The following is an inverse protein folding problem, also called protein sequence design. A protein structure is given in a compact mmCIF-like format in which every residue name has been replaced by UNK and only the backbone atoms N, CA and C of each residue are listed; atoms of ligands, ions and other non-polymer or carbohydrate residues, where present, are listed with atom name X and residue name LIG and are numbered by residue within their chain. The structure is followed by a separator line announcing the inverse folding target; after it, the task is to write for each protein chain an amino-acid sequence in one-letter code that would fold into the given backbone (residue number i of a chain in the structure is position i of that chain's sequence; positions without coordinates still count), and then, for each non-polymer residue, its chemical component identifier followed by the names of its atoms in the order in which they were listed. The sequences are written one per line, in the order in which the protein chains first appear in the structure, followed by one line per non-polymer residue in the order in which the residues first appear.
data_IF_318448376163
#
_entry.id   IF_318448376163
#
_cell.length_a   1.000
_cell.length_b   1.000
_cell.length_c   1.000
_cell.angle_alpha   90.00
_cell.angle_beta   90.00
_cell.angle_gamma   90.00
#
_symmetry.space_group_name_H-M   'P 1'
#
loop_
_entity.id
_entity.type
_entity.pdbx_description
1 polymer ?
#
# COMPACT_ATOMS: atom_id res chain seq x y z
N UNK A 1 20.07 3.75 -6.00
CA UNK A 1 18.56 3.51 -6.74
C UNK A 1 17.86 2.21 -6.46
N UNK A 2 17.64 2.45 -4.82
CA UNK A 2 17.24 1.17 -4.32
C UNK A 2 15.65 1.59 -3.14
N UNK A 3 15.49 2.85 -3.03
CA UNK A 3 14.52 3.36 -1.97
C UNK A 3 12.68 3.31 -2.38
N UNK A 4 12.60 3.60 -3.74
CA UNK A 4 10.77 4.08 -4.16
C UNK A 4 10.19 2.86 -4.23
N UNK A 5 10.50 1.31 -4.28
CA UNK A 5 9.31 0.10 -4.64
C UNK A 5 9.11 -0.12 -3.07
N UNK A 6 9.68 1.05 -2.25
CA UNK A 6 9.16 0.73 -0.85
C UNK A 6 7.51 0.71 -0.56
N UNK A 7 6.94 2.18 -1.09
CA UNK A 7 4.98 1.92 -0.73
C UNK A 7 4.08 1.12 -1.10
N UNK A 8 4.67 0.97 -2.37
CA UNK A 8 3.90 -0.64 -2.96
C UNK A 8 4.19 -2.07 -2.02
N UNK A 9 5.56 -1.71 -1.60
CA UNK A 9 6.21 -3.19 -0.85
C UNK A 9 5.54 -3.37 0.73
N UNK A 10 4.94 -2.54 1.40
CA UNK A 10 4.82 -2.93 2.73
C UNK A 10 3.49 -3.23 3.08
N UNK A 11 2.35 -3.41 2.11
CA UNK A 11 1.45 -3.98 2.30
C UNK A 11 1.44 -5.61 1.93
N UNK A 12 2.43 -5.61 0.97
CA UNK A 12 3.28 -6.63 -0.07
C UNK A 12 3.93 -7.59 1.28
N UNK A 13 5.10 -7.03 2.25
CA UNK A 13 5.94 -8.00 2.79
C UNK A 13 5.10 -7.97 4.55
N UNK A 14 4.71 -6.73 4.56
CA UNK A 14 3.98 -7.03 5.79
C UNK A 14 2.72 -8.24 5.99
N UNK A 15 1.78 -8.37 5.04
CA UNK A 15 0.94 -9.42 5.04
C UNK A 15 1.42 -10.55 5.08
N UNK A 16 2.87 -10.82 4.42
CA UNK A 16 3.08 -12.31 4.52
C UNK A 16 3.64 -12.41 5.76
N UNK A 17 4.23 -11.60 6.48
CA UNK A 17 5.14 -11.74 7.71
C UNK A 17 4.05 -11.66 8.74
N UNK A 18 2.84 -11.24 8.60
CA UNK A 18 1.96 -11.33 9.45
C UNK A 18 1.40 -12.62 9.56
N UNK A 19 1.50 -13.09 8.75
CA UNK A 19 0.64 -14.48 8.15
C UNK A 19 1.77 -15.77 8.93
N UNK A 20 3.12 -15.56 8.62
CA UNK A 20 3.91 -16.10 9.29
C UNK A 20 3.78 -16.47 10.28
N UNK A 21 3.88 -15.28 11.14
CA UNK A 21 3.77 -14.91 12.58
C UNK A 21 2.22 -15.59 12.83
N UNK A 22 1.32 -15.89 12.29
CA UNK A 22 0.21 -16.42 12.83
C UNK A 22 0.09 -17.85 13.08
N UNK A 23 0.76 -18.23 11.81
CA UNK A 23 1.33 -19.61 11.54
C UNK A 23 1.93 -20.42 12.43
N UNK A 24 2.83 -19.69 13.26
CA UNK A 24 3.69 -21.04 14.46
C UNK A 24 3.59 -20.99 15.40
N UNK A 25 2.26 -20.65 15.67
CA UNK A 25 1.81 -20.74 16.79
C UNK A 25 0.34 -21.04 17.72
N UNK A 26 -0.28 -22.12 17.24
CA UNK A 26 -1.13 -22.29 17.50
C UNK A 26 -2.07 -22.40 18.94
N UNK A 27 -1.65 -21.86 20.22
CA UNK A 27 -1.88 -22.34 21.57
C UNK A 27 -1.88 -21.32 22.35
N UNK A 28 -1.56 -20.22 21.88
CA UNK A 28 -1.06 -19.02 22.88
C UNK A 28 -1.15 -17.64 22.51
N UNK A 29 -1.28 -16.38 22.78
CA UNK A 29 -1.94 -14.83 22.05
C UNK A 29 -0.41 -14.14 21.87
N UNK A 30 0.27 -14.42 23.57
CA UNK A 30 1.63 -13.35 23.59
C UNK A 30 2.77 -13.46 22.55
N UNK A 31 2.96 -14.70 22.42
CA UNK A 31 4.01 -15.02 21.66
C UNK A 31 3.72 -14.49 20.10
N UNK A 32 3.05 -14.84 19.21
CA UNK A 32 2.01 -14.00 17.88
C UNK A 32 1.90 -13.07 18.16
N UNK A 33 1.70 -11.84 19.29
CA UNK A 33 1.93 -10.67 19.27
C UNK A 33 3.66 -10.35 19.41
N UNK A 34 4.38 -10.94 19.90
CA UNK A 34 6.33 -10.75 19.95
C UNK A 34 6.54 -10.86 19.02
N UNK A 35 6.04 -12.07 17.99
CA UNK A 35 6.89 -12.37 16.23
C UNK A 35 6.53 -11.52 15.65
N UNK A 36 5.03 -11.20 15.79
CA UNK A 36 4.15 -9.94 15.02
C UNK A 36 4.86 -8.55 14.94
N UNK A 37 5.20 -8.02 16.06
CA UNK A 37 6.37 -7.22 16.47
C UNK A 37 7.75 -7.22 16.15
N UNK A 38 8.18 -8.01 16.07
CA UNK A 38 9.63 -8.60 15.95
C UNK A 38 9.80 -8.48 14.16
N UNK A 39 8.90 -8.66 13.21
CA UNK A 39 8.79 -9.19 11.78
C UNK A 39 8.30 -8.07 11.29
N UNK A 40 7.60 -7.25 12.23
CA UNK A 40 7.54 -5.35 11.11
C UNK A 40 8.31 -5.02 11.77
N UNK A 41 9.10 -4.81 13.16
CA UNK A 41 10.36 -4.22 13.11
C UNK A 41 11.24 -4.85 12.00
N UNK A 42 11.55 -6.06 11.69
CA UNK A 42 12.63 -6.19 10.91
C UNK A 42 12.40 -5.98 9.22
N UNK A 43 10.83 -5.24 9.16
CA UNK A 43 10.32 -5.38 7.52
C UNK A 43 10.62 -3.95 7.42
N UNK A 44 9.92 -2.90 8.43
CA UNK A 44 9.58 -1.80 8.43
C UNK A 44 10.83 -0.88 9.32
N UNK A 45 11.75 -1.53 9.98
CA UNK A 45 12.31 -0.55 11.23
C UNK A 45 11.52 0.20 12.05
N UNK A 46 10.03 0.02 12.09
CA UNK A 46 9.68 0.68 13.52
C UNK A 46 8.99 -0.55 14.28
N UNK A 47 8.16 0.17 15.36
CA UNK A 47 7.84 -0.87 16.29
C UNK A 47 6.36 -0.79 16.35
N UNK A 48 6.19 -2.20 16.03
CA UNK A 48 4.65 -2.37 16.02
C UNK A 48 4.06 -2.28 17.76
N UNK A 49 3.11 -1.82 18.16
CA UNK A 49 2.20 -1.89 19.51
C UNK A 49 0.67 -2.45 19.32
N UNK A 50 0.38 -3.81 19.91
CA UNK A 50 -0.73 -3.95 19.85
C UNK A 50 -1.16 -3.84 21.36
N UNK A 51 -2.36 -2.84 21.12
CA UNK A 51 -2.80 -2.75 22.48
C UNK A 51 -3.90 -3.46 23.06
N UNK A 52 -4.57 -4.14 21.83
CA UNK A 52 -5.98 -4.61 22.20
C UNK A 52 -5.91 -6.13 22.21
N UNK A 53 -6.73 -7.04 22.47
CA UNK A 53 -6.71 -8.58 22.87
C UNK A 53 -6.55 -9.18 21.48
N UNK A 54 -5.78 -10.32 21.46
CA UNK A 54 -5.79 -11.29 20.68
C UNK A 54 -6.49 -12.10 21.03
N UNK A 55 -8.05 -12.20 19.88
CA UNK A 55 -8.77 -13.08 19.88
C UNK A 55 -8.98 -14.41 19.27
N UNK A 56 -9.28 -15.51 19.15
CA UNK A 56 -9.24 -16.44 17.98
C UNK A 56 -11.10 -16.92 18.38
N UNK A 57 -10.98 -16.87 16.57
CA UNK A 57 -12.57 -17.30 16.47
C UNK A 57 -12.40 -18.60 15.96
N UNK A 58 -12.94 -19.72 16.85
CA UNK A 58 -13.09 -20.80 16.01
C UNK A 58 -13.85 -20.79 15.55
N UNK A 59 -14.00 -21.18 14.35
CA UNK A 59 -15.32 -21.81 13.70
C UNK A 59 -14.57 -22.70 12.28
N UNK A 60 -15.21 -22.94 11.46
CA UNK A 60 -15.20 -24.10 10.34
C UNK A 60 -13.55 -23.50 9.44
N UNK A 61 -13.05 -21.71 9.92
CA UNK A 61 -11.95 -21.37 9.29
C UNK A 61 -11.66 -20.58 10.14
N UNK A 62 -10.76 -21.36 11.19
CA UNK A 62 -10.00 -20.61 12.61
C UNK A 62 -9.63 -19.29 11.92
N UNK A 63 -10.26 -18.57 12.85
CA UNK A 63 -9.80 -16.72 12.51
C UNK A 63 -8.87 -15.99 13.60
N UNK A 64 -7.67 -15.40 13.39
CA UNK A 64 -7.10 -14.26 14.55
C UNK A 64 -7.55 -13.52 14.20
N UNK A 65 -7.84 -12.53 15.45
CA UNK A 65 -8.26 -11.05 15.23
C UNK A 65 -7.27 -10.82 16.18
N UNK A 66 -7.06 -9.54 16.00
CA UNK A 66 -6.04 -8.67 16.62
C UNK A 66 -6.35 -7.29 16.68
N UNK A 67 -6.86 -6.51 17.56
CA UNK A 67 -7.43 -5.18 18.27
C UNK A 67 -6.36 -4.37 18.62
N UNK A 68 -6.47 -2.99 18.04
CA UNK A 68 -6.07 -1.75 18.52
C UNK A 68 -4.26 -1.88 17.72
N UNK A 69 -3.76 -1.85 16.75
CA UNK A 69 -2.61 -2.44 16.25
C UNK A 69 -2.06 -0.71 16.14
N UNK A 70 -1.32 -0.19 16.22
CA UNK A 70 -0.25 1.24 15.63
C UNK A 70 1.37 1.10 15.45
N UNK A 71 1.50 1.62 14.73
CA UNK A 71 2.89 1.72 13.99
C UNK A 71 3.54 2.93 14.28
N UNK A 72 4.75 2.63 14.94
CA UNK A 72 5.62 3.80 15.55
C UNK A 72 6.02 5.02 14.11
N UNK A 73 6.02 6.14 14.03
CA UNK A 73 6.75 6.77 13.53
C UNK A 73 8.53 6.81 13.91
N UNK A 74 9.10 7.27 12.71
CA UNK A 74 10.21 7.68 13.43
C UNK A 74 11.34 8.95 14.15
N UNK A 75 11.54 9.10 14.55
CA UNK A 75 12.24 10.32 15.66
C UNK A 75 11.97 11.46 13.78
N UNK A 76 11.96 12.61 14.76
CA UNK A 76 12.00 13.97 13.97
C UNK A 76 10.75 14.36 13.19
N UNK A 77 9.43 13.85 13.47
CA UNK A 77 8.15 13.73 13.06
C UNK A 77 6.89 14.46 14.15
N UNK A 78 6.29 14.68 13.14
CA UNK A 78 4.75 15.95 14.27
C UNK A 78 4.16 14.62 15.04
N UNK A 79 3.55 13.44 14.73
CA UNK A 79 2.69 12.95 15.28
C UNK A 79 3.18 11.37 15.54
N UNK A 80 3.14 10.99 16.81
CA UNK A 80 3.94 9.81 17.52
C UNK A 80 3.63 8.84 16.45
N UNK A 81 2.62 8.52 15.84
CA UNK A 81 2.01 6.95 15.08
C UNK A 81 1.98 7.64 13.79
N UNK A 82 2.60 6.35 12.87
CA UNK A 82 2.22 6.80 11.44
C UNK A 82 0.92 5.81 11.16
N UNK A 83 0.78 4.34 11.83
CA UNK A 83 -0.77 4.25 10.67
C UNK A 83 -1.22 3.58 12.44
N UNK A 84 -2.70 3.22 12.84
CA UNK A 84 -3.27 2.61 13.26
C UNK A 84 -4.52 1.59 12.65
N UNK A 85 -4.62 0.36 13.25
CA UNK A 85 -5.60 -0.42 12.53
C UNK A 85 -6.45 -0.53 13.81
N UNK A 86 -7.88 -0.47 13.85
CA UNK A 86 -8.91 -0.99 14.69
C UNK A 86 -8.90 -2.50 14.86
N UNK A 87 -8.68 -2.94 13.36
CA UNK A 87 -9.28 -4.68 13.87
C UNK A 87 -8.55 -5.35 12.53
N UNK A 88 -7.79 -6.05 13.10
CA UNK A 88 -6.82 -7.08 11.74
C UNK A 88 -7.50 -8.40 11.88
N UNK A 89 -8.24 -8.97 11.05
CA UNK A 89 -8.63 -10.08 11.28
C UNK A 89 -7.64 -11.53 9.95
N UNK A 90 -7.08 -12.03 10.69
CA UNK A 90 -6.41 -13.45 9.64
C UNK A 90 -6.78 -14.50 9.16
N UNK A 91 -7.58 -14.87 8.58
CA UNK A 91 -8.29 -16.68 8.62
C UNK A 91 -7.49 -17.40 7.67
N UNK A 92 -7.46 -18.64 8.63
CA UNK A 92 -6.56 -20.02 7.91
C UNK A 92 -7.48 -20.77 7.28
N UNK A 93 -6.98 -21.41 6.78
CA UNK A 93 -7.20 -22.52 5.89
C UNK A 93 -7.54 -23.72 6.92
N UNK A 94 -8.75 -24.84 7.30
CA UNK A 94 -8.41 -25.63 8.11
C UNK A 94 -7.93 -27.11 7.78
N UNK A 95 -8.14 -27.13 6.51
CA UNK A 95 -7.53 -28.61 6.21
C UNK A 95 -5.87 -28.40 5.77
N UNK A 96 -5.03 -27.53 5.71
CA UNK A 96 -3.50 -27.54 5.63
C UNK A 96 -3.38 -28.03 7.27
N UNK A 97 -4.78 -26.95 8.30
CA UNK A 97 -3.47 -26.98 9.67
C UNK A 97 -3.61 -28.55 10.15
N UNK A 98 -4.51 -29.45 9.86
CA UNK A 98 -4.33 -30.61 10.03
C UNK A 98 -3.08 -31.39 9.72
N UNK A 99 -2.07 -31.17 8.44
CA UNK A 99 -0.42 -31.47 7.70
C UNK A 99 0.25 -30.42 8.18
N UNK A 100 -0.07 -29.48 9.65
CA UNK A 100 0.73 -28.49 10.22
C UNK A 100 1.37 -27.71 9.33
N UNK A 101 0.36 -27.12 8.17
CA UNK A 101 0.95 -26.30 6.95
C UNK A 101 -0.09 -24.78 7.12
N UNK A 102 0.49 -23.80 7.53
CA UNK A 102 -0.31 -22.55 7.48
C UNK A 102 -0.56 -21.75 5.95
N UNK A 103 -1.69 -22.04 5.82
CA UNK A 103 -2.89 -21.50 4.65
C UNK A 103 -3.73 -20.41 5.07
N UNK A 104 -3.36 -19.01 4.79
CA UNK A 104 -4.12 -17.48 5.01
C UNK A 104 -4.79 -17.31 4.00
N UNK A 105 -5.96 -18.05 4.07
CA UNK A 105 -7.67 -18.01 2.91
C UNK A 105 -7.74 -16.44 3.36
N UNK A 106 -7.61 -15.12 3.83
CA UNK A 106 -8.47 -13.88 3.94
C UNK A 106 -7.42 -13.29 4.72
N UNK A 107 -7.39 -11.90 4.66
CA UNK A 107 -6.64 -10.80 5.66
C UNK A 107 -8.06 -10.03 5.54
N UNK A 108 -8.84 -9.33 6.32
CA UNK A 108 -9.25 -8.36 6.49
C UNK A 108 -8.52 -7.64 7.26
N UNK A 109 -8.64 -6.21 6.95
CA UNK A 109 -8.00 -4.77 8.25
C UNK A 109 -9.17 -3.68 7.38
N UNK A 110 -9.71 -3.64 9.27
CA UNK A 110 -10.91 -2.55 9.52
C UNK A 110 -10.29 -1.42 9.57
N UNK A 111 -10.59 -0.44 9.46
CA UNK A 111 -10.77 1.12 9.81
C UNK A 111 -9.08 1.61 9.54
N UNK A 112 -8.26 1.13 8.89
CA UNK A 112 -6.72 1.62 8.99
C UNK A 112 -6.76 3.19 8.35
N UNK A 113 -6.18 3.94 9.42
CA UNK A 113 -5.89 4.98 9.39
C UNK A 113 -4.40 5.59 9.62
N UNK A 114 -3.94 5.85 8.39
CA UNK A 114 -1.79 6.12 7.90
C UNK A 114 -2.18 7.66 7.79
N UNK A 115 -0.98 8.19 8.53
CA UNK A 115 -0.83 9.41 8.84
C UNK A 115 0.39 9.88 7.95
N UNK A 116 0.49 9.91 6.43
CA UNK A 116 1.47 10.39 5.34
C UNK A 116 1.99 11.98 5.61
N UNK A 117 3.47 11.95 6.05
CA UNK A 117 3.87 13.43 6.52
C UNK A 117 5.20 13.39 6.44
N UNK A 118 5.96 14.73 5.87
CA UNK A 118 7.46 14.76 5.82
C UNK A 118 7.83 15.45 6.71
N UNK A 119 9.36 15.32 7.63
CA UNK A 119 10.07 15.93 8.46
C UNK A 119 10.39 16.86 7.60
N UNK A 120 11.30 18.16 8.82
CA UNK A 120 11.59 19.46 8.58
C UNK A 120 13.24 19.24 7.33
N UNK A 121 13.10 18.26 7.35
CA UNK A 121 14.47 17.48 6.34
C UNK A 121 14.03 16.95 4.91
N UNK A 122 12.50 17.56 4.74
CA UNK A 122 11.78 16.85 3.52
C UNK A 122 11.83 15.55 3.18
N UNK A 123 12.14 14.64 4.63
CA UNK A 123 12.10 13.26 4.56
C UNK A 123 10.61 12.76 4.89
N UNK A 124 10.24 11.87 3.49
CA UNK A 124 8.78 11.24 3.84
C UNK A 124 9.26 9.92 5.50
N UNK A 125 7.88 9.84 6.10
CA UNK A 125 8.03 8.81 6.84
C UNK A 125 7.54 7.46 6.32
N UNK A 126 6.73 7.64 5.51
CA UNK A 126 6.74 6.47 4.52
C UNK A 126 8.05 5.58 3.88
N UNK A 127 8.57 6.54 4.14
CA UNK A 127 10.39 5.73 3.90
C UNK A 127 10.69 4.48 4.70
N UNK A 128 10.34 3.60 4.45
CA UNK A 128 10.43 2.22 5.06
C UNK A 128 12.09 2.18 5.03
N UNK A 129 13.24 1.96 6.47
CA UNK A 129 14.36 1.38 5.51
C UNK A 129 14.50 0.31 6.77
N UNK A 130 14.86 -0.58 6.58
CA UNK A 130 15.17 -2.03 7.71
C UNK A 130 16.29 -1.56 7.86
N UNK A 131 16.82 -2.18 9.82
CA UNK A 131 17.28 -1.58 10.65
C UNK A 131 18.91 -2.15 9.83
N UNK A 132 19.63 -1.46 9.76
CA UNK A 132 21.28 -2.66 9.67
C UNK A 132 21.20 -3.59 10.23
N UNK A 133 21.15 -4.61 9.34
CA UNK A 133 21.01 -6.09 10.16
C UNK A 133 22.46 -5.84 11.44
N UNK A 134 22.08 -6.42 12.77
CA UNK A 134 23.21 -6.78 13.63
C UNK A 134 23.95 -7.41 12.73
N UNK A 135 25.49 -7.40 13.30
CA UNK A 135 26.94 -8.92 12.36
C UNK A 135 25.76 -9.89 13.16
N UNK A 136 25.70 -10.87 12.01
CA UNK A 136 25.42 -12.39 12.46
C UNK A 136 25.52 -12.56 13.54
N UNK A 137 24.58 -12.91 14.49
CA UNK A 137 24.78 -13.64 15.67
C UNK A 137 25.17 -15.51 15.00
N UNK A 138 25.67 -16.03 15.64
CA UNK A 138 26.04 -17.43 14.89
C UNK A 138 24.58 -18.50 14.90
N UNK A 139 24.57 -18.38 13.34
CA UNK A 139 23.46 -19.61 13.43
C UNK A 139 23.51 -20.72 13.85
N UNK A 140 22.63 -21.00 14.98
CA UNK A 140 22.12 -22.21 15.85
C UNK A 140 21.28 -22.54 14.32
N UNK A 141 21.95 -24.33 14.30
CA UNK A 141 21.09 -25.08 13.29
C UNK A 141 19.95 -25.05 13.34
N UNK A 142 19.50 -24.88 12.20
CA UNK A 142 18.22 -24.98 12.14
C UNK A 142 17.69 -26.25 11.45
N UNK A 143 16.70 -26.68 12.79
CA UNK A 143 15.74 -28.01 13.18
C UNK A 143 14.83 -28.23 11.40
N UNK A 144 15.48 -29.53 10.98
CA UNK A 144 14.87 -29.93 10.04
C UNK A 144 13.55 -30.10 9.91
N UNK A 145 12.73 -29.38 9.44
CA UNK A 145 11.02 -28.75 9.47
C UNK A 145 10.62 -27.78 9.09
N UNK A 146 11.71 -26.74 8.83
CA UNK A 146 11.09 -26.02 8.20
C UNK A 146 10.84 -25.64 7.26
N UNK A 147 10.69 -26.38 5.92
CA UNK A 147 10.60 -26.44 4.67
C UNK A 147 8.75 -26.32 4.33
N UNK A 148 7.96 -26.74 5.43
CA UNK A 148 6.98 -26.48 5.62
C UNK A 148 5.95 -25.46 5.77
N UNK A 149 6.23 -24.22 5.48
CA UNK A 149 5.62 -23.46 5.52
C UNK A 149 5.44 -22.42 4.25
N UNK A 150 4.51 -23.13 3.79
CA UNK A 150 3.88 -22.42 1.99
C UNK A 150 2.94 -21.49 2.66
N UNK A 151 3.12 -20.35 3.11
CA UNK A 151 2.53 -18.42 2.97
C UNK A 151 1.73 -18.75 1.45
N UNK A 152 0.29 -18.75 1.43
CA UNK A 152 -0.79 -18.26 0.45
C UNK A 152 -1.39 -17.36 1.32
N UNK A 153 -1.61 -16.20 0.26
CA UNK A 153 -2.57 -15.15 1.00
C UNK A 153 -3.47 -15.38 -0.31
N UNK A 154 -4.66 -15.51 0.48
CA UNK A 154 -6.13 -15.75 -0.58
C UNK A 154 -6.85 -14.58 -0.67
N UNK A 155 -6.95 -13.61 -0.39
CA UNK A 155 -7.43 -12.68 -0.49
C UNK A 155 -7.32 -11.31 0.62
N UNK A 156 -7.36 -10.37 0.42
CA UNK A 156 -6.93 -8.59 1.18
C UNK A 156 -8.34 -8.17 0.96
N UNK A 157 -9.37 -7.76 2.21
CA UNK A 157 -9.79 -6.87 2.48
C UNK A 157 -9.33 -5.46 2.93
N UNK A 158 -9.68 -4.38 2.39
CA UNK A 158 -9.64 -3.43 3.37
C UNK A 158 -10.81 -2.18 3.41
N UNK A 159 -11.76 -2.22 5.40
CA UNK A 159 -12.61 -1.70 4.82
C UNK A 159 -12.48 -0.26 5.34
N UNK A 160 -12.96 1.24 5.08
CA UNK A 160 -13.06 2.02 5.99
C UNK A 160 -12.03 2.10 6.23
N UNK A 161 -10.92 2.67 5.14
CA UNK A 161 -9.12 2.78 5.31
C UNK A 161 -9.42 4.71 5.63
N UNK A 162 -8.64 5.71 6.12
CA UNK A 162 -8.47 7.04 5.78
C UNK A 162 -6.96 7.13 5.78
N UNK A 163 -6.85 7.62 4.69
CA UNK A 163 -5.21 7.89 4.47
C UNK A 163 -4.79 9.82 4.44
N UNK A 164 -4.47 10.63 5.45
CA UNK A 164 -4.09 11.76 5.57
C UNK A 164 -2.48 12.31 4.93
N UNK A 165 -2.77 12.56 4.23
CA UNK A 165 -1.27 13.79 3.42
C UNK A 165 -1.38 14.92 4.03
N UNK A 166 -0.76 15.29 4.60
CA UNK A 166 -0.66 16.98 4.46
C UNK A 166 -2.07 17.59 4.97
N UNK A 167 -2.57 18.68 4.28
CA UNK A 167 -3.79 18.84 4.45
C UNK A 167 -5.12 17.92 3.80
N UNK A 168 -4.73 16.72 3.14
CA UNK A 168 -5.65 16.38 2.43
C UNK A 168 -5.77 14.80 3.46
N UNK A 169 -7.18 14.46 3.32
CA UNK A 169 -7.73 13.28 3.85
C UNK A 169 -8.34 12.53 2.43
N UNK A 170 -7.82 11.04 2.15
CA UNK A 170 -8.62 10.59 1.19
C UNK A 170 -9.44 9.67 2.35
N UNK A 171 -10.64 8.83 2.34
CA UNK A 171 -11.24 7.83 2.67
C UNK A 171 -11.70 6.86 1.73
N UNK A 172 -10.81 5.47 1.69
CA UNK A 172 -11.34 4.45 1.09
C UNK A 172 -12.42 3.43 1.84
N UNK A 173 -13.76 3.64 1.65
CA UNK A 173 -14.87 2.90 1.95
C UNK A 173 -15.05 1.04 1.87
N UNK A 174 -13.77 0.51 0.82
CA UNK A 174 -13.56 -0.54 0.66
C UNK A 174 -12.92 -0.73 -0.38
N UNK A 175 -11.46 -1.76 -0.22
CA UNK A 175 -11.02 -2.40 -1.55
C UNK A 175 -10.52 -3.17 -0.99
N UNK A 176 -10.75 -4.43 -2.32
CA UNK A 176 -10.45 -6.17 -2.21
C UNK A 176 -9.30 -6.02 -3.30
N UNK A 177 -8.34 -7.08 -3.08
CA UNK A 177 -7.45 -7.68 -3.49
C UNK A 177 -7.73 -9.20 -3.35
N UNK A 178 -7.09 -9.90 -5.00
CA UNK A 178 -7.63 -11.38 -5.49
C UNK A 178 -6.73 -11.44 -5.84
N UNK A 179 -5.59 -12.55 -5.07
CA UNK A 179 -4.38 -12.40 -5.16
C UNK A 179 -4.05 -13.90 -6.57
N UNK A 180 -4.97 -14.90 -6.21
CA UNK A 180 -5.43 -15.75 -7.41
C UNK A 180 -5.51 -15.26 -8.96
N UNK A 181 -6.71 -14.18 -8.77
CA UNK A 181 -6.82 -13.64 -9.93
C UNK A 181 -6.19 -12.12 -10.40
N UNK A 182 -5.64 -12.08 -9.39
CA UNK A 182 -4.69 -10.53 -9.51
C UNK A 182 -5.96 -9.57 -9.59
N UNK A 183 -7.31 -10.00 -9.07
CA UNK A 183 -8.69 -8.95 -9.19
C UNK A 183 -8.12 -7.93 -7.99
N UNK A 184 -8.60 -6.38 -8.19
CA UNK A 184 -8.19 -4.91 -7.56
C UNK A 184 -9.56 -4.69 -8.08
N UNK A 185 -10.88 -4.23 -6.71
CA UNK A 185 -12.23 -3.88 -6.98
C UNK A 185 -11.86 -2.62 -5.78
N UNK A 186 -12.49 -1.33 -5.80
CA UNK A 186 -12.70 -0.64 -4.32
C UNK A 186 -12.96 0.56 -4.83
N UNK A 187 -13.14 1.68 -4.15
CA UNK A 187 -13.24 3.30 -4.15
C UNK A 187 -13.00 3.86 -3.25
N UNK A 188 -12.39 4.92 -3.90
CA UNK A 188 -11.70 5.92 -2.99
C UNK A 188 -12.65 7.34 -3.08
N UNK A 189 -12.53 8.08 -1.50
CA UNK A 189 -13.37 9.44 -1.71
C UNK A 189 -12.83 10.40 -1.17
N UNK A 190 -12.50 11.41 -1.75
CA UNK A 190 -11.52 12.77 -1.16
C UNK A 190 -12.79 13.66 -1.92
N UNK A 191 -12.18 15.05 -0.74
CA UNK A 191 -13.12 16.64 -1.40
C UNK A 191 -14.57 16.04 -1.31
N UNK A 192 -15.38 15.06 -0.83
CA UNK A 192 -16.80 14.42 -0.82
C UNK A 192 -17.21 14.30 -2.58
N UNK A 193 -16.17 13.65 -3.29
CA UNK A 193 -16.28 12.91 -4.79
C UNK A 193 -15.88 11.46 -4.69
N UNK A 194 -16.41 10.57 -5.40
CA UNK A 194 -15.99 9.54 -5.17
C UNK A 194 -15.61 8.71 -6.38
N UNK A 195 -14.23 7.72 -6.35
CA UNK A 195 -13.79 7.52 -7.32
C UNK A 195 -13.77 5.90 -7.24
N UNK A 196 -13.91 5.09 -8.38
CA UNK A 196 -14.30 3.81 -8.56
C UNK A 196 -12.65 3.64 -8.97
N UNK A 197 -12.16 2.11 -8.06
CA UNK A 197 -11.20 1.95 -8.59
C UNK A 197 -11.35 0.45 -9.25
N UNK A 198 -10.74 -0.31 -9.95
CA UNK A 198 -10.52 -1.38 -10.80
C UNK A 198 -9.40 -1.66 -11.50
N UNK A 199 -9.17 -3.23 -11.32
CA UNK A 199 -8.47 -3.37 -12.45
C UNK A 199 -7.28 -4.95 -11.93
N UNK A 200 -6.02 -5.23 -11.91
CA UNK A 200 -5.34 -6.24 -12.43
C UNK A 200 -4.08 -5.70 -11.41
N UNK A 201 -3.76 -6.50 -10.54
CA UNK A 201 -2.13 -6.22 -9.96
C UNK A 201 -1.72 -8.23 -10.28
N UNK A 202 -0.99 -8.29 -10.42
CA UNK A 202 -0.34 -9.67 -10.52
C UNK A 202 0.45 -10.22 -9.19
N UNK A 203 0.47 -11.12 -9.06
CA UNK A 203 1.44 -11.66 -7.69
C UNK A 203 2.37 -10.79 -6.36
N UNK A 204 1.73 -10.10 -5.50
CA UNK A 204 2.93 -9.19 -5.17
C UNK A 204 3.97 -9.72 -4.62
N UNK A 205 3.84 -11.43 -4.24
CA UNK A 205 5.24 -11.79 -3.84
C UNK A 205 6.34 -11.96 -5.37
N UNK A 206 5.65 -11.86 -6.62
CA UNK A 206 6.73 -11.49 -7.63
C UNK A 206 7.65 -10.30 -7.62
N UNK A 207 9.21 -10.25 -8.37
CA UNK A 207 10.04 -9.31 -8.34
C UNK A 207 9.62 -8.05 -9.36
N UNK A 208 8.74 -8.60 -10.36
CA UNK A 208 8.08 -7.98 -11.27
C UNK A 208 6.81 -8.32 -11.51
N UNK A 209 5.66 -7.49 -11.20
CA UNK A 209 4.25 -8.34 -11.81
C UNK A 209 3.43 -7.44 -12.41
N UNK A 210 2.58 -8.15 -13.96
CA UNK A 210 2.20 -6.52 -14.20
C UNK A 210 1.11 -5.80 -13.01
N UNK A 211 0.84 -4.70 -13.73
CA UNK A 211 -0.44 -3.81 -13.17
C UNK A 211 -0.83 -3.18 -14.00
N UNK A 212 -2.43 -3.49 -13.88
CA UNK A 212 -3.58 -2.66 -14.65
C UNK A 212 -4.39 -2.24 -13.93
N UNK A 213 -4.57 -0.83 -13.66
CA UNK A 213 -5.73 -0.38 -12.25
C UNK A 213 -6.14 0.51 -13.32
N UNK A 214 -7.41 1.13 -13.33
CA UNK A 214 -8.11 2.04 -13.39
C UNK A 214 -8.97 2.72 -12.36
N UNK A 215 -8.63 4.31 -12.28
CA UNK A 215 -9.56 5.22 -11.35
C UNK A 215 -10.89 6.28 -12.11
N UNK A 216 -12.11 5.90 -11.74
CA UNK A 216 -13.15 6.20 -12.78
C UNK A 216 -13.94 7.35 -12.17
N UNK A 217 -13.96 8.81 -11.94
CA UNK A 217 -15.12 9.81 -11.15
C UNK A 217 -15.10 11.07 -11.60
N UNK A 218 -16.12 11.69 -11.52
CA UNK A 218 -16.35 12.67 -11.58
C UNK A 218 -15.91 13.62 -12.75
N UNK A 219 -15.63 13.35 -14.45
CA UNK A 219 -14.77 13.28 -15.60
C UNK A 219 -13.80 13.24 -15.85
N UNK A 220 -13.22 12.26 -14.36
CA UNK A 220 -11.50 12.00 -14.47
C UNK A 220 -11.46 10.41 -14.68
N UNK A 221 -11.03 10.22 -15.82
CA UNK A 221 -10.41 8.84 -15.74
C UNK A 221 -9.36 8.68 -15.64
N UNK A 222 -8.43 7.56 -15.16
CA UNK A 222 -6.60 7.48 -15.07
C UNK A 222 -6.42 6.40 -15.07
N UNK A 223 -5.34 5.58 -15.23
CA UNK A 223 -5.20 4.22 -15.53
C UNK A 223 -3.84 4.36 -15.32
N UNK A 224 -3.14 2.80 -14.47
CA UNK A 224 -1.74 2.72 -14.36
C UNK A 224 -1.54 1.32 -15.03
N UNK A 225 -0.62 1.30 -15.81
CA UNK A 225 -0.51 0.41 -17.01
C UNK A 225 0.89 0.03 -16.92
N UNK A 226 1.48 -1.47 -16.85
CA UNK A 226 2.80 -1.55 -16.93
C UNK A 226 3.55 -3.21 -15.92
N UNK A 227 4.51 -2.54 -14.86
CA UNK A 227 4.79 -3.75 -14.19
C UNK A 227 4.89 -2.80 -13.09
N UNK A 228 5.39 -3.58 -11.87
CA UNK A 228 5.77 -3.03 -10.84
C UNK A 228 7.23 -2.08 -10.98
N UNK A 229 7.75 -2.65 -11.60
CA UNK A 229 9.27 -2.04 -11.46
C UNK A 229 9.52 -1.06 -12.70
N UNK A 230 7.93 -0.76 -13.42
CA UNK A 230 7.92 0.20 -14.84
C UNK A 230 6.21 -0.01 -15.43
N UNK A 231 5.57 1.52 -14.92
CA UNK A 231 4.54 1.90 -15.50
C UNK A 231 4.28 3.03 -16.31
N UNK A 232 3.41 3.13 -16.61
CA UNK A 232 2.83 4.39 -17.73
C UNK A 232 1.39 4.74 -17.08
N UNK A 233 1.03 5.97 -16.16
CA UNK A 233 -0.06 6.31 -15.50
C UNK A 233 -0.26 7.28 -16.73
N UNK A 234 -1.85 6.85 -17.49
CA UNK A 234 -2.38 7.94 -18.26
C UNK A 234 -3.81 8.42 -17.59
N UNK A 235 -4.02 9.13 -17.92
CA UNK A 235 -5.13 10.29 -17.30
C UNK A 235 -5.92 11.20 -18.09
N UNK A 236 -7.06 11.25 -18.20
CA UNK A 236 -8.21 12.21 -18.99
C UNK A 236 -8.78 12.84 -17.67
N UNK A 237 -9.26 14.12 -18.22
CA UNK A 237 -10.06 15.04 -17.14
C UNK A 237 -11.09 15.84 -18.39
N UNK A 238 -12.13 15.72 -18.07
CA UNK A 238 -13.22 16.39 -19.01
C UNK A 238 -12.57 18.46 -18.51
N UNK A 239 -12.03 18.22 -17.03
CA UNK A 239 -11.87 19.67 -16.74
C UNK A 239 -10.90 19.43 -15.69
N UNK A 240 -9.76 20.45 -15.82
CA UNK A 240 -8.56 20.15 -14.49
C UNK A 240 -9.08 20.58 -12.99
N UNK A 241 -10.26 21.65 -13.33
CA UNK A 241 -11.01 21.56 -11.73
C UNK A 241 -11.37 20.14 -11.36
N UNK A 242 -11.89 18.82 -11.99
CA UNK A 242 -11.63 17.46 -11.36
C UNK A 242 -10.88 17.20 -10.43
N UNK A 243 -9.96 18.09 -10.77
CA UNK A 243 -8.15 16.98 -9.83
C UNK A 243 -8.15 18.13 -8.78
N UNK A 244 -9.36 19.70 -8.44
CA UNK A 244 -9.28 20.08 -6.99
C UNK A 244 -9.08 19.13 -5.79
N UNK A 245 -10.04 17.71 -5.92
CA UNK A 245 -10.43 17.25 -4.60
C UNK A 245 -8.87 16.87 -4.63
N UNK A 246 -7.87 15.84 -5.37
CA UNK A 246 -7.29 15.16 -4.68
C UNK A 246 -6.03 16.21 -5.05
N UNK A 247 -5.66 17.34 -5.13
CA UNK A 247 -4.64 18.68 -4.69
C UNK A 247 -4.84 19.17 -3.23
N UNK A 248 -6.50 19.39 -3.19
CA UNK A 248 -6.78 19.93 -2.05
C UNK A 248 -6.80 21.52 -1.98
N UNK A 249 -6.72 21.94 -3.51
CA UNK A 249 -6.64 23.29 -3.79
C UNK A 249 -7.20 23.58 -4.81
N UNK A 250 -8.35 24.74 -4.95
CA UNK A 250 -9.03 25.13 -6.08
C UNK A 250 -8.05 25.35 -7.67
N UNK A 251 -7.94 24.15 -8.49
CA UNK A 251 -7.56 24.35 -9.88
C UNK A 251 -8.07 25.30 -10.62
N UNK A 252 -7.38 26.19 -12.07
CA UNK A 252 -8.05 26.70 -12.91
C UNK A 252 -9.34 25.77 -13.61
N UNK A 253 -9.77 25.72 -14.23
CA UNK A 253 -10.41 25.36 -15.15
C UNK A 253 -9.83 24.95 -16.49
N UNK A 254 -9.48 23.82 -17.22
CA UNK A 254 -9.07 23.50 -18.70
C UNK A 254 -9.48 22.36 -19.15
N UNK A 255 -10.01 22.55 -20.21
CA UNK A 255 -10.81 21.44 -20.39
C UNK A 255 -10.42 20.65 -21.53
N UNK A 256 -10.62 19.40 -21.55
CA UNK A 256 -9.79 17.82 -22.47
C UNK A 256 -8.91 17.66 -22.09
N UNK A 257 -8.05 17.58 -20.62
CA UNK A 257 -6.85 17.68 -20.58
C UNK A 257 -6.55 16.53 -20.69
N UNK A 258 -5.47 15.59 -21.08
CA UNK A 258 -4.85 14.71 -21.06
C UNK A 258 -3.47 14.30 -21.09
N UNK A 259 -3.26 13.61 -19.59
CA UNK A 259 -1.70 13.22 -19.46
C UNK A 259 -1.25 12.16 -19.09
N UNK A 260 0.09 11.81 -19.19
CA UNK A 260 0.83 10.48 -19.58
C UNK A 260 1.76 11.22 -18.53
N UNK A 261 2.08 9.89 -17.84
CA UNK A 261 3.80 10.17 -17.46
C UNK A 261 4.33 8.73 -17.05
N UNK A 262 5.37 8.23 -17.43
CA UNK A 262 6.29 7.36 -17.38
C UNK A 262 6.93 7.27 -16.28
N UNK A 263 6.64 6.35 -15.32
CA UNK A 263 7.10 5.95 -13.87
C UNK A 263 8.51 4.67 -14.67
N UNK A 264 9.26 5.22 -14.78
CA UNK A 264 10.81 4.16 -15.47
C UNK A 264 11.34 3.39 -14.26
N UNK A 265 10.66 3.67 -13.27
CA UNK A 265 11.43 3.32 -11.75
C UNK A 265 11.08 4.02 -10.67
N UNK A 266 11.62 3.29 -9.14
CA UNK A 266 11.61 3.74 -7.70
C UNK A 266 11.88 5.50 -7.61
N UNK A 267 11.62 6.15 -8.09
CA UNK A 267 11.66 7.92 -7.80
C UNK A 267 11.85 8.66 -9.24
N UNK A 268 11.91 7.98 -10.38
CA UNK A 268 12.03 8.50 -11.74
C UNK A 268 10.52 9.08 -11.84
N UNK A 269 9.93 10.33 -12.88
CA UNK A 269 9.01 10.31 -13.23
C UNK A 269 8.97 11.53 -14.63
N UNK A 270 8.75 10.77 -15.66
CA UNK A 270 9.28 11.59 -17.04
C UNK A 270 7.35 11.80 -17.51
N UNK A 271 6.93 13.11 -17.19
CA UNK A 271 5.59 13.26 -17.55
C UNK A 271 5.26 13.57 -18.93
N UNK A 272 4.66 13.35 -19.57
CA UNK A 272 4.31 13.54 -21.15
C UNK A 272 2.81 14.54 -21.17
N UNK A 273 2.40 15.32 -20.97
CA UNK A 273 1.12 16.27 -21.36
C UNK A 273 0.87 16.36 -22.47
N UNK A 274 0.19 15.68 -22.64
CA UNK A 274 -0.79 15.65 -24.31
C UNK A 274 -1.79 17.05 -24.84
N UNK A 275 -2.51 17.02 -25.32
CA UNK A 275 -3.15 18.32 -25.75
C UNK A 275 -3.94 18.69 -24.40
N UNK A 276 -3.60 20.62 -24.19
CA UNK A 276 -3.94 21.22 -23.46
C UNK A 276 -4.62 22.34 -23.73
N UNK A 277 -5.96 22.08 -23.70
CA UNK A 277 -7.00 23.30 -24.38
C UNK A 277 -6.78 24.41 -23.30
N UNK A 278 -6.34 25.20 -23.28
CA UNK A 278 -6.61 26.80 -22.03
C UNK A 278 -7.04 27.36 -22.93
N UNK A 279 -8.69 27.52 -22.71
CA UNK A 279 -9.82 28.31 -23.35
C UNK A 279 -9.28 28.35 -25.06
N UNK A 280 -8.61 29.45 -25.64
CA UNK A 280 -8.50 29.31 -26.92
C UNK A 280 -7.15 29.00 -27.49
N UNK A 281 -6.14 28.72 -26.96
CA UNK A 281 -4.97 28.06 -26.75
C UNK A 281 -4.89 26.68 -26.94
N UNK A 282 -4.48 25.77 -27.91
CA UNK A 282 -4.03 24.31 -27.65
C UNK A 282 -2.93 24.57 -27.39
N UNK A 283 -2.28 23.68 -26.22
CA UNK A 283 -1.02 23.08 -26.18
C UNK A 283 -0.98 21.94 -26.92
N UNK A 284 0.11 21.33 -27.92
CA UNK A 284 -0.24 19.97 -28.55
C UNK A 284 0.63 19.21 -28.22
N UNK A 285 1.35 19.29 -27.72
CA UNK A 285 2.84 19.00 -26.58
C UNK A 285 3.31 19.29 -25.64
N UNK A 286 3.44 19.16 -24.50
CA UNK A 286 4.71 19.71 -23.41
C UNK A 286 5.36 18.75 -22.62
N UNK A 287 6.55 18.58 -23.10
CA UNK A 287 7.39 17.33 -22.48
C UNK A 287 7.53 18.11 -20.87
N UNK A 288 7.44 17.31 -19.82
CA UNK A 288 8.17 18.00 -19.02
C UNK A 288 8.77 16.55 -18.20
N UNK A 289 10.16 17.04 -17.70
CA UNK A 289 10.99 16.24 -17.10
C UNK A 289 10.96 16.34 -15.72
N UNK A 290 11.45 15.54 -14.80
CA UNK A 290 11.86 15.58 -13.72
C UNK A 290 12.79 14.35 -13.23
N UNK A 291 14.03 14.71 -12.68
CA UNK A 291 15.27 13.33 -12.20
C UNK A 291 14.13 12.62 -10.83
N UNK A 292 13.03 13.52 -9.96
CA UNK A 292 13.03 13.09 -8.58
C UNK A 292 11.49 13.91 -8.96
N UNK A 293 10.52 13.83 -7.92
CA UNK A 293 9.20 14.16 -7.36
C UNK A 293 9.85 15.63 -6.94
N UNK A 294 11.01 15.76 -6.67
CA UNK A 294 11.37 16.93 -5.61
C UNK A 294 12.32 18.09 -6.46
N UNK A 295 12.76 17.28 -7.92
CA UNK A 295 13.61 18.40 -8.87
C UNK A 295 12.89 19.45 -9.12
N UNK A 296 13.61 20.34 -9.73
CA UNK A 296 12.54 21.09 -10.79
C UNK A 296 12.41 20.72 -12.01
N UNK A 297 11.30 21.12 -12.51
CA UNK A 297 10.71 20.66 -13.67
C UNK A 297 11.17 21.80 -14.55
N UNK A 298 12.14 20.99 -15.91
CA UNK A 298 12.24 21.26 -16.96
C UNK A 298 11.37 21.04 -18.02
N UNK A 299 10.42 22.36 -19.08
CA UNK A 299 9.94 22.17 -19.88
C UNK A 299 10.92 22.20 -21.10
N UNK A 300 10.26 21.21 -21.77
CA UNK A 300 11.01 20.95 -23.42
C UNK A 300 9.52 20.82 -24.67
#
# INVERSE_FOLDING_TARGET
MKRALIVGGIVVVAIPAVAIGAAAWFLNGDAVKARLVEQVRRSTGRELTVAGPVTLGWSLSPTIALSDLSLSNPPGFARPQMAHVDRLDVQLALAPLLHREIDVRRIAIVRPSLQLERNAAGQPNWDFRPPAAPAAAPTTPSQPGADRFRLMVGSVDVTNATVAYGAQTVTVPHVAYDPDTGRVDGSLMTGGTRFALGGTAGPIAATAYPIDLHLNGDGLAASLTGTSAAATLSMTAADLAALSPLVGRPLPSVRDLTVSAALPGPGALRVHAGVVTLGAVSLQQADLTAASLNDPVTLT
#
